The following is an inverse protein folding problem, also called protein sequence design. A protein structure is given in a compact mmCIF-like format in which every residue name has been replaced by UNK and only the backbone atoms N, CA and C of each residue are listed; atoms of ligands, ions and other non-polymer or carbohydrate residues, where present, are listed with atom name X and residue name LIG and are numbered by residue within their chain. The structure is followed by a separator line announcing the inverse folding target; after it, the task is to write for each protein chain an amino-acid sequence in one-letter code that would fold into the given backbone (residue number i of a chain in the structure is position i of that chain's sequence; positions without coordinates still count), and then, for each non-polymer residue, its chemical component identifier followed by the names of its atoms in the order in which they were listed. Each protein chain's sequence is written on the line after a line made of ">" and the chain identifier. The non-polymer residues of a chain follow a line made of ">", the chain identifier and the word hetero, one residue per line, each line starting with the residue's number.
data_IF_803538751664
#
_entry.id   IF_803538751664
#
_cell.length_a   1.000
_cell.length_b   1.000
_cell.length_c   1.000
_cell.angle_alpha   90.00
_cell.angle_beta   90.00
_cell.angle_gamma   90.00
#
_symmetry.space_group_name_H-M   'P 1'
#
loop_
_entity.id
_entity.type
_entity.pdbx_description
1 polymer ?
#
# COMPACT_ATOMS: atom_id res chain seq x y z
N UNK A 1 8.15 24.46 -24.39
CA UNK A 1 7.41 24.51 -23.07
C UNK A 1 7.74 23.22 -22.14
N UNK A 2 8.46 23.79 -21.51
CA UNK A 2 9.03 22.41 -20.40
C UNK A 2 7.75 22.76 -19.22
N UNK A 3 7.70 21.44 -19.14
CA UNK A 3 6.72 21.08 -18.02
C UNK A 3 7.20 21.20 -16.61
N UNK A 4 7.55 21.73 -15.94
CA UNK A 4 7.59 22.16 -14.53
C UNK A 4 7.06 20.73 -13.66
N UNK A 5 7.65 20.03 -13.43
CA UNK A 5 7.09 19.12 -12.54
C UNK A 5 6.74 19.86 -10.87
N UNK A 6 5.98 20.19 -10.93
CA UNK A 6 5.33 20.25 -9.09
C UNK A 6 6.12 19.36 -8.32
N UNK A 7 7.20 19.92 -7.51
CA UNK A 7 7.85 19.13 -6.71
C UNK A 7 6.64 19.06 -5.70
N UNK A 8 6.71 18.01 -4.77
CA UNK A 8 5.28 17.82 -4.03
C UNK A 8 5.67 18.49 -2.90
N UNK A 9 4.44 18.97 -2.13
CA UNK A 9 4.68 20.21 -1.22
C UNK A 9 5.20 19.69 0.03
N UNK A 10 5.97 19.72 0.75
CA UNK A 10 6.53 18.92 2.19
C UNK A 10 5.57 19.94 2.69
N UNK A 11 4.66 18.95 3.00
CA UNK A 11 4.18 19.01 4.21
C UNK A 11 4.55 19.38 5.80
N UNK A 12 3.94 20.28 6.45
CA UNK A 12 4.39 20.64 7.87
C UNK A 12 4.57 19.41 8.79
N UNK A 13 5.61 18.99 9.44
CA UNK A 13 5.91 17.76 10.35
C UNK A 13 5.15 17.64 11.55
N UNK A 14 3.99 16.89 11.59
CA UNK A 14 3.16 16.84 12.99
C UNK A 14 3.71 16.37 14.05
N UNK A 15 3.71 16.57 14.85
CA UNK A 15 3.99 16.51 16.57
C UNK A 15 4.56 15.19 16.66
N UNK A 16 5.93 14.50 16.98
CA UNK A 16 6.07 13.44 17.52
C UNK A 16 5.61 13.24 18.90
N UNK A 17 4.96 13.69 19.57
CA UNK A 17 4.37 13.40 21.10
C UNK A 17 2.83 12.36 20.54
N UNK A 18 3.01 11.25 21.45
CA UNK A 18 1.98 10.36 21.05
C UNK A 18 1.89 9.60 19.66
N UNK A 19 2.61 9.82 19.10
CA UNK A 19 2.89 9.19 17.69
C UNK A 19 3.19 7.58 17.78
N UNK A 20 2.15 6.56 17.13
CA UNK A 20 2.54 5.26 17.56
C UNK A 20 3.97 4.59 16.99
N UNK A 21 4.48 3.20 17.46
CA UNK A 21 5.43 2.99 17.26
C UNK A 21 4.82 1.84 16.10
N UNK A 22 5.91 2.19 14.75
CA UNK A 22 5.61 1.58 13.22
C UNK A 22 4.85 2.26 12.49
N UNK A 23 4.43 3.40 13.02
CA UNK A 23 3.52 4.53 12.02
C UNK A 23 4.71 5.32 12.18
N UNK A 24 4.86 6.07 10.75
CA UNK A 24 5.14 7.56 10.69
C UNK A 24 4.15 8.55 10.41
N UNK A 25 3.99 9.95 10.54
CA UNK A 25 2.87 10.18 10.19
C UNK A 25 2.85 10.84 9.50
N UNK A 26 2.71 11.29 8.06
CA UNK A 26 3.08 11.80 6.78
C UNK A 26 2.21 13.19 6.76
N UNK A 27 0.88 13.07 7.29
CA UNK A 27 -0.11 14.06 7.05
C UNK A 27 -1.08 14.20 8.05
N UNK A 28 -1.62 15.51 8.40
CA UNK A 28 -2.41 15.33 9.21
C UNK A 28 -3.38 17.10 9.23
N UNK A 29 -4.62 16.60 9.17
CA UNK A 29 -5.60 17.94 9.41
C UNK A 29 -6.70 17.39 9.86
N UNK A 30 -7.93 18.55 10.04
CA UNK A 30 -9.07 17.86 10.42
C UNK A 30 -9.80 17.20 9.84
N UNK A 31 -9.87 16.75 8.29
CA UNK A 31 -10.74 15.87 7.61
C UNK A 31 -9.57 14.20 7.38
N UNK A 32 -8.30 14.44 7.17
CA UNK A 32 -7.59 13.38 7.13
C UNK A 32 -6.35 13.02 7.92
N UNK A 33 -6.13 11.81 8.25
CA UNK A 33 -4.87 11.26 8.39
C UNK A 33 -4.02 10.45 7.65
N UNK A 34 -2.51 10.88 7.33
CA UNK A 34 -1.58 9.94 6.47
C UNK A 34 -0.80 9.17 7.01
N UNK A 35 -0.35 8.10 6.44
CA UNK A 35 0.89 7.84 7.69
C UNK A 35 1.41 6.66 6.69
N UNK A 36 2.90 6.70 7.34
CA UNK A 36 3.70 5.77 6.49
C UNK A 36 3.18 3.97 7.40
N UNK A 37 2.97 2.96 7.19
CA UNK A 37 2.68 1.78 7.46
C UNK A 37 3.92 0.92 7.76
N UNK A 38 4.82 0.76 8.54
CA UNK A 38 5.24 -0.61 8.76
C UNK A 38 4.68 -1.49 8.18
N UNK A 39 5.81 -2.40 7.63
CA UNK A 39 5.62 -4.35 7.30
C UNK A 39 5.71 -5.01 8.50
N UNK A 40 4.19 -5.71 8.40
CA UNK A 40 4.31 -6.41 10.08
C UNK A 40 2.97 -6.12 10.42
N UNK A 41 2.74 -4.87 10.61
CA UNK A 41 1.18 -4.47 11.30
C UNK A 41 -0.18 -4.87 10.11
N UNK A 42 -0.97 -5.13 11.07
CA UNK A 42 -2.07 -5.03 10.78
C UNK A 42 -2.49 -3.47 10.32
N UNK A 43 -3.33 -3.67 9.10
CA UNK A 43 -4.05 -2.05 8.67
C UNK A 43 -5.59 -2.33 9.93
N UNK A 44 -6.35 -2.94 9.71
CA UNK A 44 -7.51 -3.28 10.62
C UNK A 44 -7.46 -5.01 11.48
N UNK A 45 -8.08 -4.60 12.62
CA UNK A 45 -8.16 -6.19 13.30
C UNK A 45 -8.26 -7.50 12.77
N UNK A 46 -9.02 -8.70 13.03
CA UNK A 46 -9.27 -9.64 12.61
C UNK A 46 -9.75 -9.97 13.97
N UNK A 47 -10.68 -11.36 13.67
CA UNK A 47 -11.49 -11.49 15.18
C UNK A 47 -10.36 -12.06 16.21
N UNK A 48 -9.13 -12.48 16.04
CA UNK A 48 -8.02 -13.17 16.55
C UNK A 48 -7.47 -11.98 17.43
N UNK A 49 -6.99 -11.20 16.11
CA UNK A 49 -6.27 -9.51 16.61
C UNK A 49 -7.18 -8.21 16.68
N UNK A 50 -7.22 -7.68 17.33
CA UNK A 50 -8.05 -6.93 17.81
C UNK A 50 -7.17 -5.29 17.77
N UNK A 51 -6.20 -5.87 19.15
CA UNK A 51 -5.14 -5.01 19.40
C UNK A 51 -3.78 -4.71 17.96
N UNK A 52 -2.85 -3.56 18.47
CA UNK A 52 -1.90 -3.79 17.91
C UNK A 52 -1.77 -3.59 16.57
N UNK A 53 -3.10 -3.01 15.55
CA UNK A 53 -3.18 -2.75 14.51
C UNK A 53 -2.93 -1.36 13.90
N UNK A 54 -2.58 -0.53 13.06
CA UNK A 54 -2.71 0.69 12.74
C UNK A 54 -3.99 1.32 12.90
N UNK A 55 -5.23 1.02 12.56
CA UNK A 55 -6.65 1.70 12.91
C UNK A 55 -6.95 1.71 14.32
N UNK A 56 -6.12 0.43 15.50
CA UNK A 56 -6.11 0.65 16.72
C UNK A 56 -5.39 1.87 17.30
N UNK A 57 -3.99 1.78 16.98
CA UNK A 57 -2.83 2.86 17.29
C UNK A 57 -3.45 4.15 16.98
N UNK A 58 -3.90 4.49 15.64
CA UNK A 58 -4.35 5.36 15.58
C UNK A 58 -5.30 6.56 15.86
N UNK A 59 -6.69 5.16 16.31
CA UNK A 59 -7.29 5.89 17.35
C UNK A 59 -6.86 6.67 18.69
N UNK A 60 -6.23 5.71 19.11
CA UNK A 60 -5.25 6.23 20.64
C UNK A 60 -4.77 7.02 20.40
N UNK A 61 -3.88 7.75 19.12
CA UNK A 61 -3.03 8.80 19.09
C UNK A 61 -4.08 10.00 18.87
N UNK A 62 -5.33 9.86 18.04
CA UNK A 62 -5.84 11.09 17.89
C UNK A 62 -7.15 11.57 19.41
N UNK A 63 -7.25 10.58 20.42
CA UNK A 63 -7.78 10.78 21.44
C UNK A 63 -6.68 11.53 22.23
N UNK A 64 -5.43 11.12 22.08
CA UNK A 64 -4.69 11.63 22.93
C UNK A 64 -4.44 11.43 24.04
N UNK A 65 -4.52 9.97 24.72
CA UNK A 65 -4.79 9.48 26.00
C UNK A 65 -6.38 10.06 26.49
N UNK A 66 -7.25 10.52 25.95
CA UNK A 66 -8.21 10.95 26.59
C UNK A 66 -9.71 9.56 26.37
N UNK A 67 -9.79 8.70 27.32
CA UNK A 67 -10.90 8.15 27.41
C UNK A 67 -11.98 8.77 26.98
N UNK A 68 -12.74 9.68 27.20
CA UNK A 68 -13.90 10.27 27.02
C UNK A 68 -13.77 10.97 25.70
N UNK A 69 -12.75 11.07 25.03
CA UNK A 69 -12.94 11.79 23.24
C UNK A 69 -13.47 11.23 22.67
N UNK A 70 -14.32 11.57 21.51
CA UNK A 70 -15.35 11.47 20.67
C UNK A 70 -14.17 11.60 19.60
N UNK A 71 -13.42 11.81 19.17
CA UNK A 71 -12.19 11.75 18.01
C UNK A 71 -12.28 10.07 17.84
N UNK A 72 -12.13 9.56 16.33
CA UNK A 72 -12.06 8.45 16.20
C UNK A 72 -11.77 8.62 14.47
N UNK A 73 -10.95 7.25 14.19
CA UNK A 73 -10.13 7.43 12.65
C UNK A 73 -11.30 6.42 12.27
N UNK A 74 -11.66 6.69 10.70
CA UNK A 74 -12.26 5.95 9.82
C UNK A 74 -11.72 5.14 8.52
N UNK A 75 -11.80 4.12 8.70
CA UNK A 75 -11.37 3.23 7.79
C UNK A 75 -11.65 3.65 6.09
N UNK A 76 -10.59 4.21 5.13
CA UNK A 76 -10.95 4.22 3.89
C UNK A 76 -10.72 3.14 2.95
N UNK A 77 -9.20 2.88 2.86
CA UNK A 77 -8.84 1.48 2.55
C UNK A 77 -7.86 0.82 3.16
N UNK A 78 -7.18 -0.12 3.01
CA UNK A 78 -6.04 -1.30 3.36
C UNK A 78 -5.30 -1.63 2.88
N UNK A 79 -4.39 -1.82 4.04
CA UNK A 79 -2.86 -2.83 3.08
C UNK A 79 -2.43 -3.79 4.01
N UNK A 80 -2.29 -5.07 3.23
CA UNK A 80 -2.31 -6.36 3.81
C UNK A 80 -0.88 -6.37 4.80
N UNK A 81 -1.20 -6.99 5.87
CA UNK A 81 0.05 -6.86 6.85
C UNK A 81 1.30 -6.87 6.62
N UNK A 82 1.84 -7.47 5.74
CA UNK A 82 3.36 -7.61 5.08
C UNK A 82 3.30 -6.26 4.34
N UNK A 83 2.28 -5.63 3.60
CA UNK A 83 3.17 -4.45 2.81
C UNK A 83 2.91 -3.31 3.91
N UNK A 84 4.58 -2.42 3.27
CA UNK A 84 4.82 -1.30 4.11
C UNK A 84 4.38 0.11 3.45
N UNK A 85 3.85 1.41 3.37
CA UNK A 85 3.69 1.98 3.01
C UNK A 85 2.53 3.42 3.35
N UNK A 86 2.74 4.08 2.21
CA UNK A 86 0.99 4.73 2.47
C UNK A 86 -0.28 4.45 2.89
N UNK A 87 -0.69 4.74 3.54
CA UNK A 87 -1.89 4.65 4.24
C UNK A 87 -2.83 5.67 4.67
N UNK A 88 -4.13 6.30 3.95
CA UNK A 88 -5.10 7.40 4.59
C UNK A 88 -6.15 6.70 5.39
N UNK A 89 -6.68 7.68 6.35
CA UNK A 89 -7.42 7.18 6.87
C UNK A 89 -8.23 9.12 6.94
N UNK A 90 -9.73 8.70 7.26
CA UNK A 90 -10.57 10.04 7.12
C UNK A 90 -10.56 10.08 9.05
N UNK A 91 -10.78 11.68 9.09
CA UNK A 91 -11.33 12.04 10.74
C UNK A 91 -12.83 12.27 10.87
N UNK A 92 -13.63 12.01 9.63
CA UNK A 92 -14.72 12.59 10.19
C UNK A 92 -16.09 11.66 8.94
N UNK A 93 -16.87 11.36 9.16
CA UNK A 93 -17.90 10.13 8.29
C UNK A 93 -18.01 11.17 6.77
N UNK A 94 -18.22 12.34 6.98
CA UNK A 94 -18.17 12.68 5.18
C UNK A 94 -17.06 12.74 4.27
N UNK A 95 -15.50 12.72 5.24
CA UNK A 95 -14.25 12.74 4.82
C UNK A 95 -14.22 10.55 4.51
N UNK A 96 -14.82 10.45 4.99
CA UNK A 96 -14.78 8.89 4.72
C UNK A 96 -15.58 8.46 3.50
N UNK A 97 -17.01 9.07 3.85
CA UNK A 97 -17.58 8.93 2.74
C UNK A 97 -17.53 9.04 0.99
N UNK A 98 -16.65 10.12 1.20
CA UNK A 98 -15.92 10.59 0.19
C UNK A 98 -14.98 10.17 -0.23
N UNK A 99 -14.13 9.75 0.27
CA UNK A 99 -12.83 9.22 -0.40
C UNK A 99 -13.01 7.61 -0.50
N UNK A 100 -13.74 7.00 -0.01
CA UNK A 100 -14.51 5.70 -0.66
C UNK A 100 -14.75 5.20 -1.74
N UNK A 101 -15.96 6.70 -1.82
CA UNK A 101 -16.39 7.00 -3.31
C UNK A 101 -15.32 6.74 -4.42
N UNK A 102 -14.28 7.87 -4.18
CA UNK A 102 -13.53 8.39 -5.21
C UNK A 102 -12.50 7.40 -5.10
N UNK A 103 -12.17 6.32 -4.49
CA UNK A 103 -11.04 5.29 -4.09
C UNK A 103 -10.73 5.02 -5.69
N UNK A 104 -11.21 4.70 -6.35
CA UNK A 104 -11.08 4.56 -7.75
C UNK A 104 -10.27 5.65 -8.50
N UNK A 105 -10.38 6.23 -8.73
CA UNK A 105 -9.80 8.02 -9.25
C UNK A 105 -8.57 7.99 -8.28
N UNK A 106 -8.09 7.49 -7.54
CA UNK A 106 -6.92 8.17 -6.48
C UNK A 106 -5.71 7.26 -7.61
N UNK A 107 -4.56 7.77 -7.61
CA UNK A 107 -3.30 6.97 -8.05
C UNK A 107 -2.30 6.80 -7.58
N UNK A 108 -1.90 5.63 -7.74
CA UNK A 108 -1.71 4.60 -6.74
C UNK A 108 -0.36 3.97 -6.82
N UNK A 109 1.02 4.78 -6.32
CA UNK A 109 2.37 3.74 -6.82
C UNK A 109 2.80 2.50 -5.89
N UNK A 110 3.47 1.63 -6.14
CA UNK A 110 3.85 0.95 -5.62
C UNK A 110 5.95 0.83 -5.84
N UNK A 111 6.58 0.38 -5.08
CA UNK A 111 8.09 -0.34 -5.65
C UNK A 111 7.35 -1.94 -4.61
N UNK A 112 8.25 -2.71 -5.82
CA UNK A 112 8.19 -3.78 -5.23
C UNK A 112 9.37 -4.86 -6.00
N UNK A 113 10.21 -5.94 -4.95
CA UNK A 113 11.51 -6.34 -5.74
C UNK A 113 10.32 -7.99 -6.15
N UNK A 114 10.78 -8.44 -7.55
CA UNK A 114 10.55 -9.79 -7.53
C UNK A 114 11.37 -10.71 -8.02
N UNK A 115 11.41 -11.59 -7.94
CA UNK A 115 12.27 -13.23 -8.26
C UNK A 115 12.78 -13.15 -10.12
N UNK A 116 14.04 -13.27 -9.97
CA UNK A 116 14.18 -13.44 -11.23
C UNK A 116 14.22 -12.15 -11.95
N UNK A 117 14.75 -12.22 -13.45
CA UNK A 117 14.61 -10.99 -14.32
C UNK A 117 13.20 -11.05 -14.99
N UNK A 118 12.89 -10.01 -15.62
CA UNK A 118 11.44 -9.94 -16.10
C UNK A 118 11.82 -9.46 -17.98
N UNK A 119 11.22 -10.32 -18.75
CA UNK A 119 11.44 -10.65 -20.28
C UNK A 119 11.26 -8.94 -20.81
N UNK A 120 9.94 -8.72 -20.39
CA UNK A 120 9.47 -7.29 -20.72
C UNK A 120 9.41 -6.35 -19.53
N UNK A 121 10.18 -5.12 -19.43
CA UNK A 121 10.41 -3.93 -19.26
C UNK A 121 9.30 -3.12 -18.66
N UNK A 122 8.90 -3.23 -19.01
CA UNK A 122 7.44 -2.43 -18.85
C UNK A 122 6.03 -3.31 -19.47
N UNK A 123 4.71 -2.94 -18.83
CA UNK A 123 3.67 -4.12 -19.25
C UNK A 123 2.79 -3.80 -18.35
N UNK A 124 1.37 -4.17 -18.60
CA UNK A 124 0.11 -4.47 -18.00
C UNK A 124 -0.40 -5.75 -17.82
N UNK A 125 -0.35 -6.55 -16.84
CA UNK A 125 -0.73 -7.95 -16.07
C UNK A 125 -2.25 -7.66 -16.07
N UNK A 126 -3.06 -8.08 -16.98
CA UNK A 126 -4.51 -8.33 -16.76
C UNK A 126 -5.30 -9.59 -16.53
N UNK A 127 -5.47 -9.59 -15.60
CA UNK A 127 -6.29 -10.94 -15.11
C UNK A 127 -7.58 -10.94 -14.58
N UNK A 128 -8.56 -12.51 -13.91
CA UNK A 128 -9.58 -12.23 -13.02
C UNK A 128 -9.40 -12.48 -11.40
N UNK A 129 -9.30 -12.02 -10.60
CA UNK A 129 -8.51 -12.44 -9.40
C UNK A 129 -10.17 -13.15 -8.43
N UNK A 130 -9.98 -14.12 -8.26
CA UNK A 130 -10.77 -15.14 -7.46
C UNK A 130 -10.48 -15.07 -5.89
N UNK A 131 -11.01 -15.46 -4.86
CA UNK A 131 -10.95 -15.98 -3.84
C UNK A 131 -11.28 -17.48 -2.99
N UNK A 132 -10.59 -18.15 -3.00
CA UNK A 132 -10.68 -19.38 -2.33
C UNK A 132 -11.50 -19.67 -1.16
N UNK A 133 -11.84 -20.60 -0.93
CA UNK A 133 -12.24 -21.09 0.57
C UNK A 133 -11.27 -20.92 1.84
N UNK A 134 -9.74 -21.26 1.45
CA UNK A 134 -8.89 -20.90 2.51
C UNK A 134 -8.65 -19.37 2.27
N UNK A 135 -9.42 -18.52 2.03
CA UNK A 135 -9.16 -16.90 1.67
C UNK A 135 -7.42 -16.65 0.77
N UNK A 136 -7.34 -17.26 0.48
CA UNK A 136 -6.54 -17.11 -0.78
C UNK A 136 -6.47 -17.09 -1.94
N UNK A 137 -6.20 -15.77 -2.80
CA UNK A 137 -6.30 -14.95 -3.88
C UNK A 137 -5.45 -16.05 -5.05
N UNK A 138 -6.72 -16.37 -6.33
CA UNK A 138 -5.77 -16.77 -7.27
C UNK A 138 -6.22 -16.25 -8.59
N UNK A 139 -5.78 -16.32 -9.73
CA UNK A 139 -6.39 -15.25 -11.34
C UNK A 139 -7.30 -16.64 -11.87
N UNK A 140 -7.89 -16.26 -12.26
CA UNK A 140 -9.05 -17.15 -13.37
C UNK A 140 -9.15 -16.71 -14.63
N UNK A 141 -9.30 -17.21 -15.37
CA UNK A 141 -9.85 -16.59 -17.12
C UNK A 141 -11.81 -16.79 -17.01
N UNK A 142 -12.28 -17.13 -15.53
CA UNK A 142 -13.60 -16.63 -15.69
C UNK A 142 -14.60 -15.83 -15.28
N UNK A 143 -14.40 -14.66 -15.64
CA UNK A 143 -14.78 -13.27 -15.45
C UNK A 143 -15.94 -13.55 -13.92
N UNK A 144 -16.93 -14.75 -14.22
CA UNK A 144 -18.03 -14.62 -13.28
C UNK A 144 -17.45 -15.21 -11.88
N UNK A 145 -16.77 -15.83 -11.74
CA UNK A 145 -15.59 -16.18 -10.97
C UNK A 145 -15.15 -15.20 -10.45
N UNK A 146 -14.25 -13.74 -10.90
CA UNK A 146 -13.00 -13.38 -10.51
C UNK A 146 -13.14 -11.54 -10.56
N UNK A 147 -12.76 -10.96 -10.24
CA UNK A 147 -12.64 -9.46 -10.65
C UNK A 147 -11.97 -9.25 -11.25
N UNK A 148 -12.41 -8.09 -12.52
CA UNK A 148 -10.88 -7.75 -13.10
C UNK A 148 -9.40 -6.72 -12.33
N UNK A 149 -8.58 -7.33 -12.64
CA UNK A 149 -7.47 -6.75 -12.06
C UNK A 149 -6.25 -6.17 -13.25
N UNK A 150 -5.98 -4.88 -12.73
CA UNK A 150 -5.09 -4.45 -13.81
C UNK A 150 -3.23 -4.37 -12.93
N UNK A 151 -2.45 -3.92 -13.35
CA UNK A 151 -1.23 -4.19 -12.28
C UNK A 151 -0.15 -3.33 -13.81
N UNK A 152 -0.28 -2.24 -13.58
CA UNK A 152 1.12 -1.51 -14.94
C UNK A 152 2.53 -1.75 -13.94
N UNK A 153 3.47 -2.21 -14.76
CA UNK A 153 4.46 -2.10 -14.18
C UNK A 153 5.81 -1.19 -14.97
N UNK A 154 6.84 -1.08 -14.58
CA UNK A 154 8.23 -0.94 -15.37
C UNK A 154 8.92 -1.25 -14.07
N UNK A 155 10.13 -2.01 -15.21
CA UNK A 155 11.62 -2.60 -14.31
C UNK A 155 12.36 -1.37 -14.46
N UNK A 156 12.74 -1.09 -12.93
CA UNK A 156 13.73 0.09 -12.22
C UNK A 156 15.34 -0.41 -12.61
N UNK A 157 15.58 -1.48 -12.05
CA UNK A 157 16.66 -2.00 -11.76
C UNK A 157 16.45 -4.07 -11.65
N UNK A 158 17.73 -4.03 -12.13
CA UNK A 158 18.00 -5.49 -11.81
C UNK A 158 19.33 -5.94 -11.61
N UNK A 159 18.71 -7.16 -10.85
CA UNK A 159 20.45 -8.13 -10.59
C UNK A 159 20.43 -9.61 -11.19
N UNK A 160 21.09 -10.28 -10.95
CA UNK A 160 20.92 -11.79 -12.02
C UNK A 160 20.13 -12.96 -11.11
N UNK A 161 19.21 -12.14 -10.27
CA UNK A 161 18.34 -12.86 -9.11
C UNK A 161 17.05 -12.30 -9.30
N UNK A 162 17.00 -10.88 -9.17
CA UNK A 162 15.99 -10.32 -8.56
C UNK A 162 15.76 -8.87 -9.74
N UNK A 163 14.40 -8.38 -9.56
CA UNK A 163 14.16 -7.51 -10.41
C UNK A 163 13.39 -6.13 -9.31
N UNK A 164 13.73 -4.81 -9.10
CA UNK A 164 12.87 -3.50 -8.83
C UNK A 164 11.94 -3.49 -9.67
N UNK A 165 10.75 -3.08 -9.24
CA UNK A 165 9.65 -2.40 -10.36
C UNK A 165 9.42 -1.28 -9.39
N UNK A 166 8.80 -0.68 -10.41
CA UNK A 166 7.86 0.73 -10.02
C UNK A 166 6.49 0.08 -10.63
N UNK A 167 5.07 0.06 -9.94
CA UNK A 167 3.90 -0.91 -9.98
C UNK A 167 3.18 0.46 -10.16
N UNK A 168 2.41 0.57 -11.18
CA UNK A 168 1.23 1.52 -11.39
C UNK A 168 -0.32 0.59 -11.08
N UNK A 169 -0.92 0.48 -9.92
CA UNK A 169 -1.94 0.04 -9.16
C UNK A 169 -3.29 0.61 -10.07
N UNK A 170 -3.76 0.22 -10.93
CA UNK A 170 -4.77 0.77 -11.89
C UNK A 170 -6.00 0.10 -11.53
N UNK A 171 -6.38 -0.82 -10.69
CA UNK A 171 -7.34 -1.29 -9.59
C UNK A 171 -6.67 -2.16 -8.27
N UNK A 172 -7.80 -1.94 -7.25
CA UNK A 172 -7.20 -2.52 -6.25
C UNK A 172 -8.13 -3.96 -5.45
N UNK A 173 -7.27 -4.90 -5.87
CA UNK A 173 -7.82 -6.16 -5.42
C UNK A 173 -6.69 -6.93 -3.82
N UNK A 174 -7.25 -7.29 -3.39
CA UNK A 174 -6.66 -8.30 -2.04
C UNK A 174 -5.44 -9.09 -3.02
N UNK A 175 -4.48 -8.95 -1.93
CA UNK A 175 -3.20 -9.63 -3.14
C UNK A 175 -2.57 -9.64 -4.24
N UNK A 176 -3.56 -8.73 -4.93
CA UNK A 176 -2.99 -8.31 -6.75
C UNK A 176 -1.72 -8.36 -6.96
N UNK A 177 -1.22 -7.98 -6.53
CA UNK A 177 0.56 -7.38 -7.10
C UNK A 177 0.92 -8.93 -6.68
N UNK A 178 0.86 -9.66 -5.38
CA UNK A 178 1.71 -10.64 -5.28
C UNK A 178 1.12 -11.80 -6.32
N UNK A 179 -0.43 -12.01 -6.46
CA UNK A 179 -0.85 -12.89 -7.10
C UNK A 179 -0.16 -12.88 -9.14
N UNK A 180 -0.38 -11.33 -9.38
CA UNK A 180 -0.31 -11.02 -10.90
C UNK A 180 1.59 -11.90 -10.84
N UNK A 181 2.37 -11.01 -10.76
CA UNK A 181 3.61 -11.46 -10.51
C UNK A 181 4.05 -12.75 -10.10
N UNK A 182 3.37 -14.07 -9.15
CA UNK A 182 3.63 -15.14 -8.99
C UNK A 182 3.04 -16.01 -10.07
N UNK A 183 2.55 -15.27 -10.94
CA UNK A 183 1.73 -16.21 -11.94
C UNK A 183 2.54 -15.96 -13.46
N UNK A 184 3.59 -14.93 -13.56
CA UNK A 184 4.23 -14.73 -14.30
C UNK A 184 5.55 -15.57 -14.48
N UNK A 185 5.61 -16.19 -13.14
CA UNK A 185 6.57 -17.18 -12.32
C UNK A 185 7.79 -16.21 -11.73
N UNK A 186 7.53 -14.90 -11.44
CA UNK A 186 8.78 -14.09 -10.99
C UNK A 186 7.55 -13.40 -9.66
N UNK A 187 7.48 -14.10 -8.41
CA UNK A 187 7.05 -13.76 -7.18
C UNK A 187 7.66 -12.81 -6.40
N UNK A 188 7.01 -11.89 -5.76
CA UNK A 188 7.10 -10.87 -4.98
C UNK A 188 8.44 -11.53 -3.74
N UNK A 189 9.71 -10.82 -3.91
CA UNK A 189 10.32 -11.71 -2.85
C UNK A 189 10.28 -11.22 -1.21
N UNK A 190 10.52 -12.54 -0.29
CA UNK A 190 9.57 -12.73 0.87
C UNK A 190 8.45 -12.77 0.68
N UNK A 191 7.49 -13.14 0.32
CA UNK A 191 6.25 -13.73 0.11
C UNK A 191 6.27 -14.60 0.80
N UNK A 192 5.34 -14.66 1.83
CA UNK A 192 5.09 -16.37 2.33
C UNK A 192 4.15 -17.29 1.85
N UNK A 193 3.21 -16.44 1.15
CA UNK A 193 2.12 -17.36 0.65
C UNK A 193 2.20 -17.44 -1.06
N UNK A 194 3.12 -16.24 -1.72
CA UNK A 194 2.77 -16.85 -3.58
C UNK A 194 4.21 -16.78 -3.89
N UNK A 195 5.57 -16.60 -2.81
CA UNK A 195 6.80 -16.61 -3.44
C UNK A 195 7.58 -17.90 -3.07
N UNK A 196 9.02 -17.75 -3.32
CA UNK A 196 9.56 -19.16 -3.17
C UNK A 196 9.74 -19.48 -1.44
N UNK A 197 10.29 -20.66 -1.59
CA UNK A 197 10.64 -20.80 0.43
C UNK A 197 12.10 -20.78 0.74
N UNK A 198 12.55 -20.93 1.48
CA UNK A 198 13.70 -21.25 1.87
C UNK A 198 14.86 -19.93 1.28
N UNK A 199 14.88 -18.56 0.72
CA UNK A 199 14.87 -17.18 0.11
C UNK A 199 16.28 -17.11 1.32
N UNK A 200 15.41 -17.17 2.49
CA UNK A 200 16.09 -16.12 3.82
C UNK A 200 15.27 -14.28 3.88
N UNK A 201 14.97 -14.39 2.94
CA UNK A 201 14.19 -12.87 2.81
C UNK A 201 12.77 -13.02 3.82
N UNK A 202 12.95 -12.37 4.83
CA UNK A 202 11.99 -12.32 6.03
C UNK A 202 10.83 -11.58 6.09
N UNK A 203 10.85 -10.56 4.87
CA UNK A 203 9.79 -9.37 4.83
C UNK A 203 9.55 -9.61 3.70
N UNK A 204 8.47 -9.67 3.23
CA UNK A 204 8.19 -9.08 1.69
C UNK A 204 8.11 -7.44 1.39
N UNK A 205 9.24 -7.95 -0.12
CA UNK A 205 9.20 -6.85 -0.84
C UNK A 205 8.53 -5.84 -1.48
N UNK A 206 7.07 -5.51 -0.86
CA UNK A 206 5.77 -4.71 -1.07
C UNK A 206 6.13 -3.38 -0.51
N UNK A 207 5.96 -1.95 -1.23
CA UNK A 207 5.50 -1.05 -0.39
C UNK A 207 4.76 0.06 -1.02
N UNK A 208 3.87 0.71 -0.66
CA UNK A 208 3.12 1.73 -1.39
C UNK A 208 3.58 2.72 -1.39
N UNK A 209 4.46 3.18 -2.18
CA UNK A 209 5.72 4.50 -2.65
C UNK A 209 4.15 5.58 -2.44
N UNK A 210 4.03 5.36 -3.08
CA UNK A 210 2.62 7.38 -3.23
C UNK A 210 1.31 6.93 -2.97
N UNK A 211 0.18 7.50 -2.82
CA UNK A 211 -0.83 7.83 -3.37
C UNK A 211 -1.29 9.06 -3.73
N UNK A 212 -1.65 9.93 -4.60
CA UNK A 212 -2.34 10.78 -5.34
C UNK A 212 -3.90 10.94 -4.57
N UNK A 213 -4.60 11.79 -4.38
CA UNK A 213 -5.98 11.99 -4.28
C UNK A 213 -6.27 13.29 -4.35
N UNK A 214 -7.73 13.56 -4.32
CA UNK A 214 -8.44 14.88 -3.79
C UNK A 214 -8.80 15.39 -2.60
N UNK A 215 -8.45 15.75 -2.01
CA UNK A 215 -8.71 16.26 -0.49
C UNK A 215 -10.29 16.58 -0.18
N UNK A 216 -10.95 16.09 0.32
CA UNK A 216 -12.50 15.39 0.25
C UNK A 216 -12.60 16.95 1.10
N UNK A 217 -12.06 18.17 1.55
CA UNK A 217 -12.66 19.35 1.77
C UNK A 217 -12.44 20.10 0.38
N UNK A 218 -11.06 20.33 1.12
CA UNK A 218 -10.60 21.81 0.03
C UNK A 218 -10.86 21.09 -1.48
N UNK A 219 -10.78 19.98 -1.94
CA UNK A 219 -10.62 19.86 -3.63
C UNK A 219 -9.06 19.53 -4.07
N UNK A 220 -8.03 20.22 -3.32
CA UNK A 220 -6.73 19.98 -3.79
C UNK A 220 -6.54 19.12 -4.57
N UNK A 221 -6.09 18.67 -5.31
CA UNK A 221 -4.95 17.56 -5.74
C UNK A 221 -3.60 17.41 -4.72
N UNK A 222 -3.05 16.29 -4.04
CA UNK A 222 -2.68 16.17 -2.80
C UNK A 222 -1.95 14.56 -3.58
N UNK A 223 -0.01 14.85 -3.44
CA UNK A 223 0.11 13.67 -3.05
C UNK A 223 0.93 13.23 -2.35
N UNK A 224 0.88 12.08 -1.97
CA UNK A 224 1.42 11.77 -0.31
C UNK A 224 3.01 10.22 -0.39
N UNK A 225 4.27 10.25 0.11
CA UNK A 225 4.86 9.66 -0.16
C UNK A 225 5.97 8.75 0.98
N UNK A 226 5.75 7.46 0.71
CA UNK A 226 6.69 7.22 1.61
C UNK A 226 8.21 6.21 0.68
N UNK A 227 9.26 6.68 1.69
CA UNK A 227 10.30 6.17 1.24
C UNK A 227 10.49 5.22 1.26
N UNK A 228 10.85 4.56 -0.15
CA UNK A 228 11.63 3.63 -0.48
C UNK A 228 12.22 2.69 0.62
N UNK A 229 11.97 1.64 1.23
CA UNK A 229 12.90 0.73 2.19
C UNK A 229 14.02 0.02 1.53
N UNK A 230 15.41 0.91 2.59
CA UNK A 230 16.97 0.63 1.64
C UNK A 230 16.79 -1.06 1.51
N UNK A 231 16.29 -1.59 1.82
CA UNK A 231 16.99 -3.09 1.64
C UNK A 231 16.12 -3.55 0.58
N UNK A 232 14.88 -2.92 -0.21
CA UNK A 232 14.65 -3.23 -1.79
C UNK A 232 15.85 -3.25 -2.57
N UNK A 233 16.91 -1.64 -2.52
CA UNK A 233 18.09 -1.35 -3.33
C UNK A 233 18.97 -2.51 -3.08
N UNK A 234 19.19 -3.04 -1.80
CA UNK A 234 20.29 -4.01 -1.27
C UNK A 234 20.44 -5.27 -2.41
N UNK A 235 19.18 -5.87 -2.58
CA UNK A 235 18.53 -6.85 -3.30
C UNK A 235 18.78 -6.74 -5.07
N UNK A 236 18.69 -5.52 -5.66
CA UNK A 236 19.22 -5.29 -6.66
C UNK A 236 20.61 -4.53 -6.72
N UNK A 237 21.90 -4.92 -6.05
CA UNK A 237 22.91 -4.52 -5.71
C UNK A 237 23.49 -5.41 -6.84
N UNK A 238 24.32 -4.84 -7.42
CA UNK A 238 25.60 -6.12 -8.25
C UNK A 238 26.87 -5.95 -7.66
#
# INVERSE_FOLDING_TARGET
>A
MHQMQDLPKSFKSPPKKYQPRGLSVLYEDRDILVVDKISGLLTVGTDKVRENTAYFLLNNYVRKGNPKSRNRMFIVHRLDRDTSGVIVFAKNEAAKRYLQEAWHDFTKKYYAVVHGTLPEKEGVITSYLAENSIHRMYSTNDPQKGKLAKTGFKVLKESKNYSLLEIDLLTGKKNQIRVHFAEKGCPVAGDKVYGEKGTGIKRLALHAASLTMLHPHTKEKMTFEAKMPAFFRSLVKS
#
